data_IF_366186198275
#
_entry.id   IF_366186198275
#
_cell.length_a   1.000
_cell.length_b   1.000
_cell.length_c   1.000
_cell.angle_alpha   90.00
_cell.angle_beta   90.00
_cell.angle_gamma   90.00
#
_symmetry.space_group_name_H-M   'P 1'
#
loop_
_entity.id
_entity.type
_entity.pdbx_description
1 polymer ?
#
# COMPACT_ATOMS: atom_id res chain seq x y z
N UNK A 1 -28.16 -3.51 -3.55
CA UNK A 1 -26.99 -4.64 -2.69
C UNK A 1 -27.29 -3.69 -1.21
N UNK A 2 -27.08 -4.24 -0.11
CA UNK A 2 -26.84 -3.51 1.12
C UNK A 2 -25.45 -2.90 1.24
N UNK A 3 -25.30 -2.16 1.63
CA UNK A 3 -23.85 -1.52 2.54
C UNK A 3 -24.02 -1.51 3.72
N UNK A 4 -23.30 -1.71 4.99
CA UNK A 4 -22.73 -1.48 6.06
C UNK A 4 -21.01 -1.15 6.34
N UNK A 5 -20.97 -0.77 7.35
CA UNK A 5 -19.73 -0.33 7.57
C UNK A 5 -19.49 0.07 9.24
N UNK A 6 -18.14 -0.32 9.61
CA UNK A 6 -17.55 0.12 10.97
C UNK A 6 -16.66 0.65 10.65
N UNK A 7 -16.42 1.57 11.48
CA UNK A 7 -14.98 2.47 12.13
C UNK A 7 -14.13 1.54 12.65
N UNK A 8 -13.14 0.72 12.86
CA UNK A 8 -12.00 0.47 13.65
C UNK A 8 -10.61 1.37 14.06
N UNK A 9 -10.25 1.20 15.05
CA UNK A 9 -8.69 1.59 15.50
C UNK A 9 -7.60 0.37 15.52
N UNK A 10 -6.66 0.16 14.46
CA UNK A 10 -6.02 -0.86 14.71
C UNK A 10 -4.86 -0.25 15.49
N UNK A 11 -4.40 -1.03 16.38
CA UNK A 11 -3.63 -0.69 17.71
C UNK A 11 -1.80 -1.55 17.04
N UNK A 12 -0.49 -0.39 16.96
CA UNK A 12 0.17 -0.62 16.57
C UNK A 12 1.34 -1.56 17.65
N UNK A 13 2.13 -3.03 17.18
CA UNK A 13 3.20 -2.97 18.16
C UNK A 13 4.15 -2.05 18.46
N UNK A 14 4.16 -1.81 17.95
CA UNK A 14 5.54 -0.22 18.05
C UNK A 14 4.72 1.25 17.84
N UNK A 15 5.19 2.27 18.29
CA UNK A 15 5.28 3.57 17.57
C UNK A 15 5.95 3.53 16.02
N UNK A 16 4.99 3.66 15.28
CA UNK A 16 5.08 3.80 13.85
C UNK A 16 5.31 5.36 13.16
N UNK A 17 6.69 5.60 13.30
CA UNK A 17 7.03 6.58 13.20
C UNK A 17 7.72 6.84 11.87
N UNK A 18 7.54 8.01 10.84
CA UNK A 18 8.24 8.45 9.44
C UNK A 18 8.85 10.35 9.65
N UNK A 19 8.85 10.53 8.54
CA UNK A 19 9.93 11.97 8.69
C UNK A 19 8.39 12.92 9.08
N UNK A 20 6.71 12.81 9.02
CA UNK A 20 5.58 13.05 8.84
C UNK A 20 5.46 13.10 10.11
N UNK A 21 5.62 12.39 11.24
CA UNK A 21 5.08 12.10 12.61
C UNK A 21 4.58 10.56 12.76
N UNK A 22 4.29 10.44 14.15
CA UNK A 22 4.07 8.88 14.71
C UNK A 22 2.54 8.83 15.43
N UNK A 23 2.75 7.53 14.96
CA UNK A 23 1.32 6.97 15.27
C UNK A 23 1.49 5.83 15.63
N UNK A 24 0.51 5.37 16.49
CA UNK A 24 0.20 4.29 17.70
C UNK A 24 -1.16 3.72 17.46
N UNK A 25 -1.80 3.57 16.43
CA UNK A 25 -2.92 3.20 16.12
C UNK A 25 -2.93 3.68 13.96
N UNK A 26 -3.93 2.68 13.50
CA UNK A 26 -4.29 3.21 12.18
C UNK A 26 -5.99 2.77 11.97
N UNK A 27 -6.29 4.16 12.22
CA UNK A 27 -8.22 4.08 12.06
C UNK A 27 -8.13 4.07 10.49
N UNK A 28 -9.13 3.07 10.65
CA UNK A 28 -9.44 2.74 9.09
C UNK A 28 -10.91 2.78 9.69
N UNK A 29 -11.76 2.30 7.98
CA UNK A 29 -13.15 1.85 7.69
C UNK A 29 -13.10 1.23 6.47
N UNK A 30 -13.72 -0.06 7.62
CA UNK A 30 -14.24 -1.47 7.07
C UNK A 30 -15.41 -1.40 6.41
N UNK A 31 -15.97 -1.98 4.73
CA UNK A 31 -17.34 -1.82 4.42
C UNK A 31 -17.64 -2.88 4.05
N UNK A 32 -18.94 -3.50 4.34
CA UNK A 32 -19.57 -4.66 3.86
C UNK A 32 -20.51 -4.21 2.67
N UNK A 33 -20.78 -5.36 1.51
CA UNK A 33 -21.43 -5.30 0.50
C UNK A 33 -22.28 -6.89 0.55
N UNK A 34 -24.00 -6.78 0.47
CA UNK A 34 -24.52 -7.88 0.59
C UNK A 34 -25.12 -7.62 -0.29
N UNK A 35 -25.47 -8.81 -1.20
CA UNK A 35 -25.55 -9.13 -2.60
C UNK A 35 -26.05 -10.29 -3.30
N UNK A 36 -27.33 -10.69 -3.22
CA UNK A 36 -27.76 -11.99 -3.35
C UNK A 36 -27.49 -13.63 -2.39
N UNK A 37 -27.11 -12.54 -1.14
CA UNK A 37 -26.95 -13.60 0.00
C UNK A 37 -25.11 -13.83 -0.17
N UNK A 38 -24.88 -13.08 -1.09
CA UNK A 38 -23.06 -13.36 -1.07
C UNK A 38 -22.52 -12.25 -0.61
N UNK A 39 -21.44 -11.80 0.36
CA UNK A 39 -20.89 -10.92 1.37
C UNK A 39 -19.62 -10.40 1.02
N UNK A 40 -18.99 -9.74 0.27
CA UNK A 40 -17.30 -9.00 0.06
C UNK A 40 -17.36 -7.93 1.19
N UNK A 41 -15.82 -7.75 1.38
CA UNK A 41 -15.33 -6.72 2.38
C UNK A 41 -14.30 -5.75 1.78
N UNK A 42 -14.31 -4.82 2.32
CA UNK A 42 -12.88 -3.80 1.76
C UNK A 42 -12.90 -3.28 3.31
N UNK A 43 -11.28 -2.27 2.85
CA UNK A 43 -10.91 -1.52 3.56
C UNK A 43 -10.34 -0.14 2.99
N UNK A 44 -10.64 0.82 4.10
CA UNK A 44 -9.92 1.68 3.82
C UNK A 44 -9.07 2.63 5.21
N UNK A 45 -8.12 2.38 5.00
CA UNK A 45 -6.75 3.22 6.53
C UNK A 45 -7.03 4.71 6.03
N UNK A 46 -7.64 5.54 6.98
CA UNK A 46 -7.68 7.19 7.48
C UNK A 46 -6.08 7.39 7.18
N UNK A 47 -5.23 8.38 6.24
CA UNK A 47 -4.21 8.64 6.61
C UNK A 47 -4.71 10.89 6.60
N UNK A 48 -4.21 11.05 7.76
CA UNK A 48 -3.62 12.57 7.85
C UNK A 48 -3.45 13.41 6.56
N UNK A 49 -2.38 12.64 6.05
CA UNK A 49 -1.57 13.46 5.09
C UNK A 49 -2.16 13.73 3.63
N UNK A 50 -3.61 12.92 3.44
CA UNK A 50 -4.69 12.89 2.54
C UNK A 50 -5.45 13.77 2.64
N UNK A 51 -5.79 14.23 4.13
CA UNK A 51 -6.96 14.89 4.58
C UNK A 51 -8.19 13.93 4.66
N UNK A 52 -8.36 13.03 4.79
CA UNK A 52 -9.17 12.09 4.58
C UNK A 52 -9.56 11.19 5.76
N UNK A 53 -9.69 11.84 6.93
CA UNK A 53 -10.17 11.40 8.31
C UNK A 53 -11.83 10.03 7.82
N UNK A 54 -11.81 9.18 9.27
CA UNK A 54 -12.47 7.76 9.31
C UNK A 54 -13.82 8.90 8.63
N UNK A 55 -14.21 9.68 9.60
CA UNK A 55 -15.31 10.24 9.82
C UNK A 55 -15.77 11.23 8.69
N UNK A 56 -14.92 11.54 7.50
CA UNK A 56 -15.22 12.12 6.07
C UNK A 56 -15.62 10.78 5.32
N UNK A 57 -14.79 9.89 5.69
CA UNK A 57 -15.50 8.42 4.48
C UNK A 57 -16.76 8.21 4.94
N UNK A 58 -17.53 8.14 6.22
CA UNK A 58 -18.51 7.57 7.03
C UNK A 58 -19.58 9.01 6.41
N UNK A 59 -19.13 10.19 6.22
CA UNK A 59 -20.53 11.08 6.24
C UNK A 59 -20.69 11.31 4.57
N UNK A 60 -19.61 10.82 3.81
CA UNK A 60 -19.59 10.79 2.35
C UNK A 60 -20.68 9.59 1.52
N UNK A 61 -20.26 8.67 2.88
CA UNK A 61 -21.02 7.34 2.35
C UNK A 61 -22.66 7.50 2.92
N UNK A 62 -22.84 8.02 4.37
CA UNK A 62 -24.06 8.16 4.41
C UNK A 62 -25.21 9.39 3.75
N UNK A 63 -24.23 10.07 3.08
CA UNK A 63 -25.25 11.27 2.01
C UNK A 63 -25.92 10.51 0.72
N UNK A 64 -24.59 9.11 0.62
CA UNK A 64 -25.33 8.57 -0.83
C UNK A 64 -25.23 7.14 -0.66
N UNK A 65 -25.53 6.73 0.52
CA UNK A 65 -25.75 5.26 0.65
C UNK A 65 -26.51 4.53 -0.15
N UNK A 66 -27.51 5.42 0.01
CA UNK A 66 -28.65 4.66 -1.26
C UNK A 66 -28.56 4.70 -2.66
N UNK A 67 -27.53 5.59 -3.21
CA UNK A 67 -27.29 5.64 -4.38
C UNK A 67 -26.35 4.24 -4.94
N UNK A 68 -25.80 4.00 -4.00
CA UNK A 68 -24.70 2.71 -3.83
C UNK A 68 -25.65 1.23 -3.67
N UNK A 69 -26.51 1.34 -2.58
CA UNK A 69 -27.40 0.35 -2.91
C UNK A 69 -28.69 -0.10 -3.94
N UNK A 70 -29.03 0.85 -4.68
CA UNK A 70 -29.71 0.94 -5.79
C UNK A 70 -28.75 0.48 -6.94
N UNK A 71 -27.76 0.21 -7.37
CA UNK A 71 -26.91 0.24 -8.05
C UNK A 71 -26.82 -1.53 -8.33
N UNK A 72 -27.27 -1.26 -9.80
CA UNK A 72 -27.04 -2.62 -10.31
C UNK A 72 -25.81 -3.53 -10.48
N UNK A 73 -25.63 -4.14 -9.83
CA UNK A 73 -24.09 -4.88 -9.27
C UNK A 73 -23.80 -5.78 -10.64
N UNK A 74 -23.11 -5.66 -11.56
CA UNK A 74 -22.78 -6.43 -12.73
C UNK A 74 -21.56 -7.00 -12.82
N UNK A 75 -20.49 -5.99 -11.89
CA UNK A 75 -19.31 -6.67 -11.90
C UNK A 75 -18.32 -5.12 -11.31
N UNK A 76 -16.81 -5.44 -10.98
CA UNK A 76 -16.23 -4.06 -10.28
C UNK A 76 -15.64 -3.02 -11.02
N UNK A 77 -15.39 -3.29 -12.71
CA UNK A 77 -14.81 -2.34 -12.96
C UNK A 77 -16.09 -1.27 -13.38
N UNK A 78 -16.98 -1.31 -14.06
CA UNK A 78 -18.65 -0.36 -14.05
C UNK A 78 -18.47 -0.25 -12.62
N UNK A 79 -18.79 -0.45 -11.55
CA UNK A 79 -19.27 0.27 -10.41
C UNK A 79 -18.17 0.53 -9.59
N UNK A 80 -16.55 0.60 -10.28
CA UNK A 80 -15.66 1.54 -9.73
C UNK A 80 -16.20 2.99 -10.31
N UNK A 81 -16.18 3.05 -11.81
CA UNK A 81 -16.49 3.93 -12.31
C UNK A 81 -17.81 4.83 -11.78
N UNK A 82 -18.77 3.95 -11.75
CA UNK A 82 -19.92 4.73 -10.95
C UNK A 82 -19.55 4.98 -9.54
N UNK A 83 -19.11 4.44 -8.15
CA UNK A 83 -18.41 4.96 -7.44
C UNK A 83 -17.20 6.33 -7.75
N UNK A 84 -16.26 6.02 -8.37
CA UNK A 84 -15.29 7.10 -8.97
C UNK A 84 -16.63 8.73 -8.98
N UNK A 85 -17.33 8.65 -9.94
CA UNK A 85 -18.26 9.55 -10.09
C UNK A 85 -19.14 10.22 -8.97
N UNK A 86 -19.62 9.21 -8.03
CA UNK A 86 -20.58 9.20 -6.87
C UNK A 86 -19.46 10.29 -6.03
N UNK A 87 -17.96 9.72 -6.03
CA UNK A 87 -17.07 10.17 -4.58
C UNK A 87 -15.93 10.73 -5.14
N UNK A 88 -16.25 11.60 -6.25
CA UNK A 88 -14.80 12.09 -7.02
C UNK A 88 -13.59 12.75 -6.25
N UNK A 89 -14.25 13.64 -4.77
CA UNK A 89 -12.53 14.01 -3.63
C UNK A 89 -12.43 13.31 -3.08
N UNK A 90 -12.92 11.51 -2.74
CA UNK A 90 -13.01 10.56 -1.80
C UNK A 90 -12.42 8.92 -2.33
N UNK A 91 -11.36 9.20 -2.76
CA UNK A 91 -10.43 7.83 -3.36
C UNK A 91 -10.52 6.88 -2.27
N UNK A 92 -10.19 7.36 -1.18
CA UNK A 92 -10.16 6.08 0.02
C UNK A 92 -11.65 5.16 0.30
N UNK A 93 -12.46 6.08 0.90
CA UNK A 93 -14.14 5.49 0.30
C UNK A 93 -14.31 4.87 -0.91
N UNK A 94 -14.17 5.33 -2.05
CA UNK A 94 -14.03 4.48 -3.56
C UNK A 94 -13.08 3.53 -3.65
N UNK A 95 -12.06 3.04 -2.79
CA UNK A 95 -11.26 1.84 -2.64
C UNK A 95 -11.54 0.78 -1.33
N UNK A 96 -12.35 1.32 -0.65
CA UNK A 96 -12.82 0.55 0.41
C UNK A 96 -14.03 -0.27 -0.77
N UNK A 97 -15.00 0.25 -1.06
CA UNK A 97 -16.19 -0.07 -1.86
C UNK A 97 -15.62 -1.04 -3.20
N UNK A 98 -14.04 -0.79 -3.92
CA UNK A 98 -14.08 -1.24 -5.11
C UNK A 98 -13.48 -2.82 -4.58
N UNK A 99 -12.57 -2.32 -3.54
CA UNK A 99 -12.22 -3.86 -3.07
C UNK A 99 -13.31 -4.90 -2.53
N UNK A 100 -14.30 -4.27 -1.99
CA UNK A 100 -15.50 -4.97 -0.97
C UNK A 100 -16.45 -5.55 -3.13
N UNK A 101 -16.44 -4.61 -3.79
CA UNK A 101 -17.08 -5.50 -4.92
C UNK A 101 -16.22 -6.32 -5.45
N UNK A 102 -15.09 -6.68 -5.53
CA UNK A 102 -14.12 -7.26 -5.79
C UNK A 102 -14.01 -8.64 -5.42
N UNK A 103 -13.93 -8.29 -3.99
CA UNK A 103 -14.65 -9.34 -2.74
C UNK A 103 -15.77 -10.18 -3.44
N UNK A 104 -16.53 -9.07 -3.26
CA UNK A 104 -17.96 -10.03 -3.72
C UNK A 104 -18.21 -10.66 -5.00
N UNK A 105 -17.49 -10.05 -6.33
CA UNK A 105 -17.64 -10.29 -7.17
C UNK A 105 -16.75 -11.95 -7.13
N UNK A 106 -15.46 -11.91 -6.93
CA UNK A 106 -14.41 -13.44 -6.60
C UNK A 106 -15.76 -14.27 -5.98
N UNK A 107 -16.26 -14.26 -4.62
CA UNK A 107 -17.17 -14.92 -4.25
C UNK A 107 -18.40 -15.43 -5.07
N UNK A 108 -18.99 -14.49 -5.69
CA UNK A 108 -20.13 -14.68 -6.37
C UNK A 108 -19.65 -15.78 -8.03
N UNK A 109 -18.24 -15.52 -7.94
CA UNK A 109 -17.83 -16.32 -9.24
C UNK A 109 -16.85 -17.89 -8.64
N UNK A 110 -16.90 -18.26 -7.68
CA UNK A 110 -16.14 -19.09 -7.19
C UNK A 110 -14.85 -19.19 -6.95
N UNK A 111 -13.91 -17.89 -7.31
CA UNK A 111 -13.11 -17.95 -7.52
C UNK A 111 -12.25 -16.84 -6.83
N UNK A 112 -10.61 -16.99 -6.48
CA UNK A 112 -10.12 -15.61 -6.38
C UNK A 112 -10.07 -14.88 -7.35
N UNK A 113 -8.73 -13.50 -6.68
CA UNK A 113 -9.02 -12.15 -7.58
C UNK A 113 -7.93 -12.13 -8.53
N UNK A 114 -6.64 -13.10 -8.26
CA UNK A 114 -5.53 -13.20 -9.33
C UNK A 114 -6.29 -14.37 -10.41
N UNK A 115 -6.98 -15.62 -10.15
CA UNK A 115 -7.27 -16.10 -11.41
C UNK A 115 -8.71 -15.45 -12.15
N UNK A 116 -9.27 -14.61 -11.93
CA UNK A 116 -10.24 -14.27 -12.15
C UNK A 116 -9.49 -12.77 -13.39
N UNK A 117 -8.54 -12.65 -13.22
CA UNK A 117 -7.34 -11.54 -14.34
C UNK A 117 -6.56 -12.52 -14.67
N UNK A 118 -6.95 -13.45 -15.21
CA UNK A 118 -5.89 -14.63 -15.50
C UNK A 118 -4.53 -14.18 -15.40
N UNK A 119 -4.39 -13.62 -14.26
CA UNK A 119 -2.88 -13.64 -13.96
C UNK A 119 -2.21 -14.92 -13.99
N UNK A 120 -0.95 -15.22 -14.23
CA UNK A 120 -0.07 -16.66 -14.21
C UNK A 120 0.70 -16.46 -13.11
N UNK A 121 0.39 -17.03 -11.99
CA UNK A 121 1.21 -17.59 -10.82
C UNK A 121 2.54 -17.88 -11.02
N UNK A 122 3.46 -16.65 -11.70
CA UNK A 122 5.31 -16.42 -12.05
C UNK A 122 5.76 -16.20 -10.44
N UNK A 123 6.63 -15.66 -10.66
CA UNK A 123 7.73 -15.52 -9.60
C UNK A 123 6.96 -13.80 -8.78
N UNK A 124 7.04 -14.16 -7.68
CA UNK A 124 6.41 -13.03 -6.81
C UNK A 124 7.36 -12.81 -5.67
N UNK A 125 7.38 -11.28 -5.68
CA UNK A 125 8.27 -10.36 -4.64
C UNK A 125 7.80 -10.72 -3.48
N UNK A 126 9.01 -11.06 -2.41
CA UNK A 126 9.31 -10.70 -0.98
C UNK A 126 8.24 -9.34 -0.72
N UNK A 127 7.73 -9.69 0.41
CA UNK A 127 7.70 -8.22 0.96
C UNK A 127 8.52 -7.93 1.98
N UNK A 128 8.61 -6.63 1.99
CA UNK A 128 10.03 -6.23 3.21
C UNK A 128 8.91 -5.93 4.92
N UNK A 129 9.86 -5.65 5.68
CA UNK A 129 9.35 -5.29 7.17
C UNK A 129 9.83 -4.17 7.36
N UNK A 130 9.04 -3.09 7.70
CA UNK A 130 9.65 -1.46 7.96
C UNK A 130 10.06 -1.56 9.44
N UNK A 131 11.03 -0.77 8.69
CA UNK A 131 11.70 -0.35 10.42
C UNK A 131 11.01 1.38 10.49
N UNK A 132 10.60 2.08 11.14
CA UNK A 132 10.33 3.13 11.61
C UNK A 132 11.43 3.79 12.05
N UNK A 133 11.55 4.99 11.80
CA UNK A 133 12.49 6.14 12.39
C UNK A 133 12.37 5.91 13.97
N UNK A 134 13.75 5.58 15.08
CA UNK A 134 13.53 5.94 16.61
C UNK A 134 14.84 5.75 16.55
N UNK A 135 15.35 6.00 17.97
CA UNK A 135 17.40 6.07 17.84
C UNK A 135 17.55 4.14 17.33
N UNK A 136 18.67 4.81 17.02
CA UNK A 136 19.36 3.70 16.42
C UNK A 136 19.21 2.00 16.93
N UNK A 137 19.20 2.03 18.58
CA UNK A 137 19.44 0.85 19.20
C UNK A 137 17.97 0.45 19.15
N UNK A 138 17.09 1.14 19.03
CA UNK A 138 15.41 0.93 19.07
C UNK A 138 15.33 0.16 17.72
N UNK A 139 15.84 0.46 16.68
CA UNK A 139 15.54 0.52 15.46
C UNK A 139 16.80 -1.09 14.89
N UNK A 140 17.55 -0.93 15.48
CA UNK A 140 18.23 -2.26 16.14
C UNK A 140 18.05 -3.38 16.63
N UNK A 141 17.11 -2.94 17.26
CA UNK A 141 16.73 -3.92 18.17
C UNK A 141 15.66 -4.72 17.74
N UNK A 142 14.68 -3.87 16.73
CA UNK A 142 12.75 -4.15 16.63
C UNK A 142 13.55 -4.99 15.23
N UNK A 143 14.81 -5.23 14.27
CA UNK A 143 15.43 -5.98 13.19
C UNK A 143 15.97 -7.11 13.67
N UNK A 144 16.68 -6.78 14.87
CA UNK A 144 17.13 -8.40 15.52
C UNK A 144 15.52 -8.96 15.86
N UNK A 145 14.22 -8.32 16.52
CA UNK A 145 13.48 -9.02 16.85
C UNK A 145 12.67 -9.97 15.91
N UNK A 146 12.93 -9.14 15.04
CA UNK A 146 11.76 -9.48 13.74
C UNK A 146 12.77 -9.70 12.38
N UNK A 147 13.75 -11.05 12.48
CA UNK A 147 14.60 -11.24 11.01
C UNK A 147 13.70 -11.64 9.77
N UNK A 148 14.20 -10.64 8.69
CA UNK A 148 13.55 -10.57 7.83
C UNK A 148 14.45 -10.47 6.77
N UNK A 149 13.91 -10.79 5.41
CA UNK A 149 15.04 -11.16 3.88
C UNK A 149 15.25 -9.62 3.18
N UNK A 150 14.19 -8.55 3.86
CA UNK A 150 13.85 -7.24 3.33
C UNK A 150 13.63 -6.79 4.14
N UNK A 151 14.14 -5.31 4.39
CA UNK A 151 14.19 -4.13 5.36
C UNK A 151 13.93 -2.98 4.78
N UNK A 152 12.31 -2.43 5.07
CA UNK A 152 12.44 -0.64 4.30
C UNK A 152 12.55 0.51 5.32
N UNK A 153 13.37 0.91 5.22
CA UNK A 153 14.26 1.92 6.65
C UNK A 153 13.43 3.26 6.10
N UNK A 154 12.79 3.47 7.38
CA UNK A 154 12.19 5.29 7.25
C UNK A 154 13.00 5.91 7.45
N UNK A 155 13.33 6.81 6.44
CA UNK A 155 14.87 7.72 7.01
C UNK A 155 14.27 9.44 6.50
N UNK A 156 14.91 10.63 6.36
CA UNK A 156 14.09 11.80 6.36
C UNK A 156 14.53 12.76 7.84
N UNK A 157 16.14 12.04 8.62
CA UNK A 157 16.40 12.91 9.26
C UNK A 157 17.78 13.48 9.27
N UNK A 158 18.74 14.19 9.90
CA UNK A 158 20.33 14.53 9.41
C UNK A 158 21.24 13.11 9.80
N UNK A 159 20.83 12.47 10.50
CA UNK A 159 21.15 10.91 10.95
C UNK A 159 21.03 9.74 9.58
N UNK A 160 20.34 9.68 8.53
CA UNK A 160 20.24 8.72 7.70
C UNK A 160 21.24 7.85 7.62
N UNK A 161 22.72 8.38 7.18
CA UNK A 161 23.41 7.41 7.17
C UNK A 161 23.92 6.72 8.33
N UNK A 162 24.05 7.47 9.00
CA UNK A 162 24.16 6.71 9.98
C UNK A 162 23.48 5.73 10.90
N UNK A 163 22.17 5.79 10.46
CA UNK A 163 20.96 4.84 11.07
C UNK A 163 21.11 3.17 9.54
N UNK A 164 21.45 3.48 8.50
CA UNK A 164 21.78 2.57 7.43
C UNK A 164 22.47 1.83 7.72
N UNK A 165 24.04 2.54 8.46
CA UNK A 165 25.91 1.76 8.75
C UNK A 165 25.20 1.29 9.74
N UNK A 166 24.61 1.66 10.66
CA UNK A 166 24.69 1.13 12.42
C UNK A 166 23.54 -0.44 11.94
N UNK A 167 22.19 -0.68 10.90
CA UNK A 167 21.17 -1.28 10.34
C UNK A 167 22.54 -2.73 9.80
N UNK A 168 22.86 -1.84 8.80
CA UNK A 168 24.21 -3.04 7.84
C UNK A 168 24.78 -3.84 8.81
N UNK A 169 25.46 -3.10 10.06
CA UNK A 169 26.26 -4.12 10.55
C UNK A 169 25.72 -5.61 11.61
N UNK A 170 24.20 -5.12 11.39
CA UNK A 170 23.86 -6.41 12.11
C UNK A 170 22.92 -7.27 11.30
N UNK A 171 22.86 -6.94 9.79
CA UNK A 171 22.28 -7.97 8.95
C UNK A 171 23.04 -7.36 7.18
N UNK A 172 22.62 -8.45 6.44
CA UNK A 172 22.90 -8.87 5.50
C UNK A 172 21.83 -8.81 4.61
N UNK A 173 20.93 -8.51 5.01
CA UNK A 173 19.04 -8.12 4.61
C UNK A 173 19.51 -7.21 3.41
N UNK A 174 18.26 -7.64 2.65
CA UNK A 174 18.20 -5.96 1.60
C UNK A 174 17.33 -5.35 1.92
N UNK A 175 18.06 -3.74 2.10
CA UNK A 175 17.66 -2.69 2.06
C UNK A 175 17.07 -1.78 1.57
N UNK A 176 15.84 -1.49 1.47
CA UNK A 176 15.14 -0.28 0.82
C UNK A 176 15.06 0.90 1.61
N UNK A 177 15.04 2.38 1.13
CA UNK A 177 14.90 3.24 1.79
C UNK A 177 13.76 3.85 1.36
N UNK A 178 13.20 4.61 2.44
CA UNK A 178 12.09 5.43 2.09
C UNK A 178 12.54 6.92 2.89
N UNK A 179 12.66 7.76 1.98
CA UNK A 179 12.78 9.26 2.52
C UNK A 179 11.53 9.76 2.94
N UNK A 180 10.30 9.49 2.33
CA UNK A 180 8.78 10.11 2.47
C UNK A 180 8.53 11.40 2.37
N UNK A 181 9.28 12.52 0.97
CA UNK A 181 9.38 13.08 0.79
C UNK A 181 10.24 14.46 1.63
N UNK A 182 11.57 14.03 2.22
CA UNK A 182 11.93 14.81 3.24
C UNK A 182 13.58 15.64 2.96
N UNK A 183 13.71 15.15 1.93
CA UNK A 183 14.99 15.31 0.99
C UNK A 183 15.17 16.81 0.16
N UNK A 184 16.06 17.08 -0.05
CA UNK A 184 16.85 18.31 -0.94
C UNK A 184 17.19 17.90 -2.01
N UNK A 185 17.29 18.67 -3.31
CA UNK A 185 17.99 17.95 -4.47
C UNK A 185 19.57 17.16 -3.60
N UNK A 186 19.98 18.48 -3.05
CA UNK A 186 21.58 18.33 -2.70
C UNK A 186 21.81 17.09 -1.79
N UNK A 187 20.75 17.37 -0.53
CA UNK A 187 20.76 16.08 0.29
C UNK A 187 20.78 14.56 -0.47
N UNK A 188 19.88 14.35 -1.21
CA UNK A 188 19.78 13.22 -2.37
C UNK A 188 20.93 12.65 -2.84
N UNK A 189 21.27 13.83 -3.42
CA UNK A 189 22.78 13.81 -4.27
C UNK A 189 23.69 13.25 -3.35
N UNK A 190 23.85 13.44 -2.24
CA UNK A 190 25.31 13.24 -1.71
C UNK A 190 24.46 11.79 -0.42
N UNK A 191 23.41 11.45 -0.73
CA UNK A 191 23.10 10.67 0.19
C UNK A 191 22.78 9.38 -0.80
N UNK A 192 22.09 9.47 -1.79
CA UNK A 192 22.18 8.05 -2.14
C UNK A 192 23.72 7.19 -3.20
N UNK A 193 24.43 8.12 -3.22
CA UNK A 193 25.34 6.84 -3.60
C UNK A 193 26.45 6.33 -2.43
N UNK A 194 26.24 7.08 -0.78
CA UNK A 194 26.43 6.00 -0.04
C UNK A 194 25.40 5.39 0.38
N UNK A 195 24.29 5.40 0.12
CA UNK A 195 23.22 4.39 0.53
C UNK A 195 23.68 2.95 -0.27
N UNK A 196 23.71 3.34 -1.65
CA UNK A 196 24.96 2.13 -2.67
C UNK A 196 25.46 1.36 -2.00
N UNK A 197 26.85 2.60 -1.66
CA UNK A 197 27.78 1.46 -0.93
C UNK A 197 27.63 0.63 0.25
N UNK A 198 26.13 0.71 1.17
CA UNK A 198 25.78 0.00 1.63
C UNK A 198 24.79 -0.86 1.66
N UNK A 199 24.68 -1.14 0.09
CA UNK A 199 23.77 -2.50 -0.59
C UNK A 199 22.49 -2.03 -0.60
N UNK A 200 21.98 -0.83 -1.05
CA UNK A 200 20.43 -0.56 -0.21
C UNK A 200 19.73 -0.56 -1.89
N UNK A 201 19.08 -1.43 -1.84
CA UNK A 201 18.41 -1.93 -3.51
C UNK A 201 17.79 -0.57 -4.00
N UNK A 202 17.30 0.64 -3.36
CA UNK A 202 15.81 1.21 -4.45
C UNK A 202 15.74 2.22 -2.73
N UNK A 203 15.43 3.64 -3.80
CA UNK A 203 15.27 4.61 -2.67
C UNK A 203 13.61 5.43 -3.31
N UNK A 204 12.82 5.33 -2.11
CA UNK A 204 11.06 5.86 -2.21
C UNK A 204 11.38 7.26 -1.97
N UNK A 205 10.54 7.85 -3.01
CA UNK A 205 10.02 9.60 -2.96
C UNK A 205 11.14 10.14 -2.12
N UNK A 206 12.60 10.82 -2.71
CA UNK A 206 13.64 11.16 -2.09
C UNK A 206 13.28 12.89 -1.78
N UNK A 207 11.95 13.40 -2.81
CA UNK A 207 12.50 14.69 -2.58
C UNK A 207 10.44 15.02 -2.61
N UNK A 208 10.12 16.63 -2.39
CA UNK A 208 8.81 16.82 -2.42
C UNK A 208 8.12 16.08 -3.71
N UNK A 209 7.04 15.78 -3.64
CA UNK A 209 5.88 15.40 -4.65
C UNK A 209 5.85 16.20 -5.93
N UNK A 210 6.07 17.46 -5.95
CA UNK A 210 5.79 18.36 -7.04
C UNK A 210 7.22 18.95 -7.54
N UNK A 211 8.14 18.73 -6.94
CA UNK A 211 9.66 18.75 -7.51
C UNK A 211 10.28 18.24 -8.40
N UNK A 212 9.28 18.37 -9.76
CA UNK A 212 9.48 17.71 -10.68
C UNK A 212 11.19 17.75 -11.44
N UNK A 213 11.67 19.15 -11.44
CA UNK A 213 13.48 19.53 -11.65
C UNK A 213 14.10 18.78 -10.85
N UNK A 214 13.80 19.21 -9.68
CA UNK A 214 15.07 18.35 -8.99
C UNK A 214 14.66 16.79 -8.97
N UNK A 215 13.27 15.78 -9.42
CA UNK A 215 13.50 14.92 -9.48
C UNK A 215 14.28 14.27 -11.02
N UNK A 216 13.86 14.91 -12.55
CA UNK A 216 14.51 14.83 -12.90
C UNK A 216 16.20 14.75 -13.08
N UNK A 217 16.65 16.02 -12.28
CA UNK A 217 18.48 16.15 -11.83
C UNK A 217 18.64 14.76 -11.44
N UNK A 218 17.89 14.13 -10.36
CA UNK A 218 17.92 12.73 -9.47
C UNK A 218 18.19 11.58 -10.71
N UNK A 219 17.29 11.56 -11.54
CA UNK A 219 16.63 10.26 -12.31
C UNK A 219 18.24 10.09 -13.03
N UNK A 220 19.04 11.09 -13.55
CA UNK A 220 20.01 11.15 -14.02
C UNK A 220 21.40 11.19 -14.12
N UNK A 221 21.35 10.88 -12.76
CA UNK A 221 22.36 11.32 -11.82
C UNK A 221 22.21 10.00 -10.91
N UNK A 222 21.21 9.27 -10.35
CA UNK A 222 21.17 8.06 -9.20
C UNK A 222 21.47 7.09 -9.64
N UNK A 223 22.84 6.56 -9.02
CA UNK A 223 22.83 5.11 -8.80
C UNK A 223 22.00 3.62 -8.37
N UNK A 224 21.04 4.63 -7.80
CA UNK A 224 19.75 3.59 -7.39
C UNK A 224 18.67 3.83 -7.80
N UNK A 225 17.83 2.81 -8.23
CA UNK A 225 16.47 3.03 -8.61
C UNK A 225 15.79 3.68 -8.00
N UNK A 226 15.23 4.57 -8.33
CA UNK A 226 13.91 5.71 -7.40
C UNK A 226 12.73 5.70 -7.86
N UNK A 227 12.10 5.53 -7.03
CA UNK A 227 10.38 4.59 -6.99
C UNK A 227 9.34 5.94 -6.05
N UNK A 228 8.34 6.53 -7.10
CA UNK A 228 7.79 7.44 -6.78
C UNK A 228 6.22 6.98 -5.69
N UNK A 229 5.78 7.82 -4.76
CA UNK A 229 4.99 7.62 -3.83
C UNK A 229 4.00 8.06 -3.55
N UNK A 230 4.16 9.60 -3.18
CA UNK A 230 3.21 10.70 -3.02
C UNK A 230 3.80 11.73 -4.57
N UNK A 231 4.53 11.15 -5.38
CA UNK A 231 3.97 11.56 -6.74
C UNK A 231 3.52 10.79 -7.45
N UNK A 232 3.07 9.98 -7.30
CA UNK A 232 2.06 9.24 -8.26
C UNK A 232 0.73 8.51 -7.02
N UNK A 233 -0.25 9.29 -7.61
CA UNK A 233 -1.43 9.06 -6.57
C UNK A 233 -2.34 8.65 -7.66
N UNK A 234 -2.70 8.87 -8.92
CA UNK A 234 -3.87 9.07 -9.88
C UNK A 234 -2.81 8.01 -11.05
N UNK A 235 -3.78 7.32 -11.84
CA UNK A 235 -3.44 6.65 -12.85
C UNK A 235 -2.87 7.68 -14.12
N UNK A 236 -3.29 9.23 -14.05
CA UNK A 236 -2.53 9.78 -15.20
C UNK A 236 -1.47 10.42 -14.63
N UNK A 237 -1.12 9.89 -12.89
CA UNK A 237 0.26 10.19 -12.80
C UNK A 237 1.80 9.40 -13.36
N UNK A 238 0.99 8.55 -13.34
CA UNK A 238 1.88 7.29 -14.30
C UNK A 238 3.00 7.80 -15.44
N UNK A 239 2.27 8.86 -16.40
CA UNK A 239 2.79 9.13 -17.30
C UNK A 239 3.91 10.11 -16.77
N UNK A 240 3.33 11.12 -15.72
CA UNK A 240 4.40 11.85 -15.64
C UNK A 240 5.69 11.46 -14.46
N UNK A 241 5.64 10.80 -14.18
CA UNK A 241 6.54 9.93 -13.60
C UNK A 241 7.91 9.42 -14.34
N UNK A 242 7.88 8.98 -15.97
CA UNK A 242 8.18 8.68 -16.81
C UNK A 242 9.39 9.55 -16.89
N UNK A 243 10.82 9.26 -17.09
CA UNK A 243 11.92 9.90 -16.71
C UNK A 243 12.17 10.70 -15.77
N UNK A 244 11.57 10.83 -14.26
CA UNK A 244 11.78 11.51 -13.37
C UNK A 244 11.89 10.08 -11.97
N UNK A 245 11.19 9.37 -12.33
CA UNK A 245 11.33 8.13 -11.52
C UNK A 245 11.46 6.75 -12.42
N UNK A 246 12.28 5.82 -11.84
CA UNK A 246 12.16 4.40 -12.78
C UNK A 246 11.20 3.52 -11.97
N UNK A 247 10.45 3.67 -11.38
CA UNK A 247 9.02 2.77 -10.88
C UNK A 247 8.70 3.75 -10.34
N UNK A 248 6.89 2.92 -9.87
CA UNK A 248 6.16 3.83 -9.06
C UNK A 248 5.37 2.96 -7.54
N UNK A 249 4.77 3.71 -6.84
CA UNK A 249 4.59 2.56 -5.41
C UNK A 249 2.84 3.03 -5.54
N UNK A 250 2.49 1.67 -6.29
CA UNK A 250 1.02 1.67 -6.22
C UNK A 250 0.38 1.72 -4.73
N UNK A 251 -0.60 2.82 -4.30
CA UNK A 251 -1.59 2.54 -2.92
C UNK A 251 -2.65 2.65 -3.41
N UNK A 252 -3.65 1.06 -3.06
CA UNK A 252 -4.84 0.91 -3.58
C UNK A 252 -6.08 2.02 -2.70
N UNK A 253 -5.62 2.85 -1.95
CA UNK A 253 -6.51 3.71 -1.25
C UNK A 253 -6.15 5.36 -2.08
N UNK A 254 -4.66 5.70 -2.67
CA UNK A 254 -4.60 6.63 -3.15
C UNK A 254 -5.18 6.42 -4.67
N UNK A 255 -5.08 5.38 -4.99
CA UNK A 255 -5.73 5.50 -6.78
C UNK A 255 -6.92 5.28 -6.51
N UNK A 256 -7.90 4.69 -5.84
CA UNK A 256 -9.02 4.33 -5.41
C UNK A 256 -9.23 3.10 -5.76
N UNK A 257 -8.45 1.92 -5.40
CA UNK A 257 -8.66 0.82 -5.36
C UNK A 257 -8.03 -0.29 -5.95
N UNK A 258 -8.48 -1.48 -6.46
CA UNK A 258 -7.96 -2.46 -7.58
C UNK A 258 -7.99 -2.07 -9.02
N UNK A 259 -9.15 -2.14 -9.37
CA UNK A 259 -9.76 -1.54 -10.71
C UNK A 259 -8.69 -0.41 -10.97
N UNK A 260 -8.66 0.47 -10.52
CA UNK A 260 -7.39 1.64 -11.37
C UNK A 260 -6.31 1.18 -11.06
N UNK A 261 -5.84 0.52 -10.04
CA UNK A 261 -4.50 -0.21 -9.47
C UNK A 261 -4.18 -0.85 -10.85
N UNK A 262 -4.93 -2.31 -11.18
CA UNK A 262 -4.59 -2.65 -12.64
C UNK A 262 -3.80 -2.20 -13.42
N UNK A 263 -5.06 -1.13 -13.98
CA UNK A 263 -4.57 -0.04 -15.02
C UNK A 263 -3.26 0.88 -15.48
N UNK A 264 -2.56 1.12 -13.88
CA UNK A 264 -1.50 1.98 -13.13
C UNK A 264 -0.54 0.87 -13.84
N UNK A 265 -0.43 -0.34 -13.53
CA UNK A 265 0.74 -1.22 -13.52
C UNK A 265 0.65 -1.78 -14.87
N UNK A 266 -0.29 -2.04 -15.87
CA UNK A 266 -0.76 -2.16 -16.99
C UNK A 266 -0.10 -0.72 -17.65
N UNK A 267 0.04 0.55 -17.36
CA UNK A 267 0.35 1.85 -18.06
C UNK A 267 1.80 1.67 -17.70
N UNK A 268 2.16 1.26 -16.50
CA UNK A 268 3.74 1.50 -15.82
C UNK A 268 4.85 0.59 -16.66
N UNK A 269 4.32 -0.73 -17.07
CA UNK A 269 4.45 -1.68 -18.08
C UNK A 269 4.88 -1.29 -19.55
N UNK A 270 4.20 -0.34 -19.86
CA UNK A 270 3.74 0.09 -21.74
C UNK A 270 4.79 1.31 -21.34
N UNK A 271 5.39 1.87 -20.16
CA UNK A 271 6.68 2.81 -20.13
C UNK A 271 7.99 2.29 -19.65
N UNK A 272 8.10 1.14 -19.49
CA UNK A 272 9.44 0.19 -19.34
C UNK A 272 8.90 0.16 -17.82
N UNK A 273 8.71 0.70 -16.67
CA UNK A 273 8.78 0.94 -15.60
C UNK A 273 8.71 -0.14 -14.46
N UNK A 274 9.39 0.32 -13.30
CA UNK A 274 9.33 -0.81 -12.15
C UNK A 274 7.94 -0.42 -12.07
N UNK A 275 7.13 -1.66 -11.16
CA UNK A 275 5.65 -1.99 -10.71
C UNK A 275 6.36 -1.58 -8.95
N UNK A 276 5.88 -1.54 -7.80
CA UNK A 276 5.45 -1.67 -6.44
C UNK A 276 4.24 -1.38 -5.97
N UNK A 277 3.51 -2.02 -5.22
CA UNK A 277 2.50 -2.21 -4.07
C UNK A 277 2.68 -1.84 -3.18
N UNK A 278 2.59 -0.77 -2.41
CA UNK A 278 2.58 -0.49 -1.15
C UNK A 278 1.28 -0.31 -0.07
N UNK A 279 1.59 -0.70 1.23
CA UNK A 279 0.41 -0.77 2.04
C UNK A 279 0.20 1.09 2.77
N UNK A 280 -0.69 1.34 3.36
CA UNK A 280 -1.07 2.34 4.61
C UNK A 280 -1.11 1.58 6.24
N UNK A 281 -0.37 0.57 6.15
CA UNK A 281 -0.35 -0.44 7.13
C UNK A 281 -2.13 -0.65 7.95
N UNK A 282 -3.13 -1.57 6.49
CA UNK A 282 -4.08 -2.10 6.56
C UNK A 282 -3.95 -2.98 7.32
N UNK A 283 -4.69 -3.82 7.43
CA UNK A 283 -5.47 -4.64 8.13
C UNK A 283 -5.19 -6.23 7.00
N UNK A 284 -5.54 -7.42 7.14
CA UNK A 284 -5.33 -8.37 6.38
C UNK A 284 -6.19 -8.02 5.41
N UNK A 285 -7.26 -7.31 5.47
CA UNK A 285 -8.86 -6.87 4.70
C UNK A 285 -7.95 -6.15 3.11
N UNK A 286 -7.33 -5.07 3.51
CA UNK A 286 -6.53 -4.27 3.00
C UNK A 286 -5.38 -5.32 2.44
N UNK A 287 -4.32 -6.29 3.01
CA UNK A 287 -3.28 -6.65 2.42
C UNK A 287 -3.57 -7.67 1.68
N UNK A 288 -4.95 -8.49 1.67
CA UNK A 288 -5.79 -9.67 1.15
C UNK A 288 -5.54 -9.07 -0.12
N UNK A 289 -5.65 -7.90 -0.74
CA UNK A 289 -6.74 -7.44 -1.73
C UNK A 289 -5.15 -7.12 -2.74
N UNK A 290 -4.00 -6.63 -1.73
CA UNK A 290 -2.65 -6.61 -2.23
C UNK A 290 -1.92 -7.64 -2.96
N UNK A 291 -2.46 -9.12 -1.90
CA UNK A 291 -1.71 -10.22 -2.19
C UNK A 291 -1.98 -10.44 -3.53
N UNK A 292 -2.90 -10.35 -3.88
CA UNK A 292 -3.60 -11.14 -5.47
C UNK A 292 -3.27 -10.42 -6.58
N UNK A 293 -2.39 -9.15 -6.77
CA UNK A 293 -1.24 -8.75 -7.22
C UNK A 293 0.05 -8.96 -7.56
N UNK A 294 0.35 -9.73 -6.61
CA UNK A 294 1.52 -10.20 -6.14
C UNK A 294 2.59 -10.41 -7.67
N UNK A 295 1.57 -11.40 -8.39
CA UNK A 295 2.76 -11.76 -9.80
C UNK A 295 2.66 -10.76 -10.63
N UNK A 296 2.66 -9.82 -10.19
CA UNK A 296 2.42 -8.31 -11.61
C UNK A 296 3.32 -7.59 -10.93
N UNK A 297 3.96 -7.64 -9.96
CA UNK A 297 5.00 -6.79 -9.37
C UNK A 297 6.38 -7.03 -9.58
N UNK A 298 7.14 -5.95 -9.49
CA UNK A 298 8.29 -6.07 -9.12
C UNK A 298 8.98 -5.87 -7.72
N UNK A 299 8.03 -5.42 -6.98
CA UNK A 299 8.66 -5.05 -5.28
C UNK A 299 7.27 -4.83 -4.54
N UNK A 300 7.00 -5.14 -3.20
CA UNK A 300 5.71 -4.69 -2.73
C UNK A 300 6.21 -4.65 -1.09
N UNK A 301 5.20 -3.86 -0.57
CA UNK A 301 5.54 -3.84 0.71
C UNK A 301 3.94 -3.92 1.67
N UNK A 302 3.84 -5.01 1.91
CA UNK A 302 2.52 -5.42 2.91
C UNK A 302 2.22 -5.70 4.18
N UNK A 303 3.52 -5.10 4.61
CA UNK A 303 3.75 -5.75 5.96
C UNK A 303 2.72 -5.13 6.86
N UNK A 304 1.45 -4.27 6.54
CA UNK A 304 0.44 -3.67 7.67
C UNK A 304 -0.26 -5.26 8.79
N UNK A 305 -0.68 -6.04 8.40
CA UNK A 305 -0.88 -6.84 9.32
C UNK A 305 0.39 -7.60 10.48
N UNK A 306 1.33 -7.33 9.83
CA UNK A 306 2.79 -7.97 11.08
C UNK A 306 3.04 -6.98 12.00
N UNK A 307 2.54 -5.49 11.64
CA UNK A 307 2.94 -4.31 12.74
C UNK A 307 1.70 -4.37 13.30
N UNK A 308 0.21 -4.83 13.42
CA UNK A 308 -0.52 -4.90 14.02
C UNK A 308 -0.64 -5.74 15.28
N UNK A 309 -1.01 -4.93 16.54
CA UNK A 309 -1.01 -6.42 17.77
C UNK A 309 -2.69 -7.34 17.38
N UNK A 310 -3.79 -6.92 17.43
CA UNK A 310 -4.54 -7.46 16.36
C UNK A 310 -5.13 -7.46 15.43
N UNK A 311 -5.78 -7.99 14.43
CA UNK A 311 -6.30 -8.05 13.21
C UNK A 311 -7.80 -8.26 13.15
N UNK A 312 -8.63 -7.68 11.97
CA UNK A 312 -9.97 -7.87 12.29
C UNK A 312 -10.67 -9.19 11.06
N UNK A 313 -9.52 -9.42 10.28
CA UNK A 313 -9.65 -10.18 9.68
C UNK A 313 -7.98 -11.41 9.47
N UNK A 314 -8.32 -12.85 8.86
CA UNK A 314 -6.98 -13.69 9.39
C UNK A 314 -7.19 -14.46 7.46
N UNK A 315 -6.41 -15.07 6.94
CA UNK A 315 -5.85 -15.43 5.75
C UNK A 315 -5.11 -15.32 4.66
N UNK A 316 -3.99 -14.18 5.46
CA UNK A 316 -2.58 -14.39 4.58
C UNK A 316 -1.77 -14.97 5.73
N UNK A 317 -0.87 -15.25 4.82
CA UNK A 317 0.45 -16.25 5.35
C UNK A 317 1.56 -15.57 4.89
N UNK A 318 2.20 -15.31 5.92
CA UNK A 318 4.21 -15.05 5.78
C UNK A 318 4.58 -15.92 6.00
N UNK A 319 5.53 -15.88 5.64
CA UNK A 319 7.12 -16.87 5.82
C UNK A 319 8.43 -16.23 5.03
N UNK A 320 8.74 -16.04 6.14
CA UNK A 320 10.01 -15.21 5.56
C UNK A 320 10.25 -13.98 4.60
N UNK A 321 8.83 -13.22 4.47
CA UNK A 321 9.28 -11.99 3.38
C UNK A 321 7.86 -13.21 1.97
N UNK A 322 7.94 -14.35 2.14
CA UNK A 322 6.78 -14.58 1.09
C UNK A 322 5.65 -14.51 1.47
N UNK A 323 4.71 -14.55 0.61
CA UNK A 323 3.12 -14.65 1.04
C UNK A 323 2.44 -14.97 0.50
N UNK A 324 1.59 -16.02 0.70
CA UNK A 324 0.79 -17.40 0.23
C UNK A 324 0.07 -16.71 -1.07
N UNK A 325 -0.22 -16.86 -2.02
CA UNK A 325 -1.62 -16.20 -2.54
C UNK A 325 -2.74 -16.64 -2.05
N UNK A 326 -3.54 -15.90 -1.98
CA UNK A 326 -5.12 -16.36 -1.30
C UNK A 326 -5.45 -17.61 -2.39
N UNK A 327 -6.21 -18.64 -1.51
CA UNK A 327 -6.72 -19.85 -2.89
C UNK A 327 -8.54 -19.65 -2.84
N UNK A 328 -8.73 -19.06 -1.63
CA UNK A 328 -10.40 -19.19 -1.22
C UNK A 328 -10.83 -17.74 -2.15
N UNK A 329 -12.06 -18.27 -2.60
CA UNK A 329 -12.77 -17.12 -3.41
C UNK A 329 -13.12 -15.39 -2.88
N UNK A 330 -12.59 -14.88 -3.69
CA UNK A 330 -12.96 -13.08 -3.43
C UNK A 330 -10.86 -13.10 -3.14
N UNK A 331 -11.20 -12.26 -1.70
CA UNK A 331 -9.83 -11.90 -1.32
C UNK A 331 -9.31 -13.40 -0.24
N UNK A 332 -10.22 -14.50 -0.42
CA UNK A 332 -9.84 -15.37 0.67
C UNK A 332 -9.25 -15.11 2.15
N UNK A 333 -10.38 -14.36 2.63
CA UNK A 333 -10.35 -14.15 4.09
C UNK A 333 -11.05 -14.42 4.53
N UNK A 334 -11.18 -14.85 5.84
CA UNK A 334 -11.93 -14.68 7.04
C UNK A 334 -12.11 -13.52 8.22
N UNK A 335 -13.18 -13.39 8.24
CA UNK A 335 -13.10 -11.66 9.77
C UNK A 335 -13.44 -12.57 10.65
N UNK A 336 -13.16 -11.58 11.44
CA UNK A 336 -12.69 -11.74 12.89
C UNK A 336 -14.51 -11.54 13.25
N UNK A 337 -14.84 -12.60 14.43
CA UNK A 337 -16.02 -11.92 14.62
C UNK A 337 -16.60 -11.21 15.65
N UNK A 338 -14.86 -10.69 16.14
CA UNK A 338 -14.96 -9.20 16.83
C UNK A 338 -15.07 -7.90 15.79
N UNK A 339 -15.26 -8.65 14.67
CA UNK A 339 -15.76 -6.84 13.93
C UNK A 339 -17.23 -6.93 14.10
N UNK A 340 -17.94 -7.16 14.09
CA UNK A 340 -19.27 -7.48 14.03
C UNK A 340 -19.93 -6.17 13.35
N UNK A 341 -19.51 -6.98 12.28
CA UNK A 341 -20.87 -5.58 10.89
C UNK A 341 -21.59 -6.70 10.15
#
# INVERSE_FOLDING_TARGET
MKVSYKAINLPFKYPFTISKGTKTHQPALIVKLEHMGVVGYGEAPAITYYNIPVEKMIEDLERKKLMVEKYAFNGPERYWHYLHHLFPQNNFLVCALDIAGWDLYGKMRGQPLHRLWDIKENRQPLTDYTIGIDSIEKMVAKMKEQPWPIYKIKVGTPDDIAIVEALRSHSDAVFRVDANAAWTVEEALEKIPKLQALGVELVEQPLAKDDWEGMKILYEKSPLPLIADEACVFESDVEKCKNHFHGINIKLTKCGGLTPALRMVEKARQLDMKVMVGCMNESTIGSAAIAHMLPLLDHVDMDGPLLLVEDVATGLHYDNGQVALPAAPGLGITIAESLGI
#
